data_IF_356782246355
#
_entry.id   IF_356782246355
#
_cell.length_a   1.000
_cell.length_b   1.000
_cell.length_c   1.000
_cell.angle_alpha   90.00
_cell.angle_beta   90.00
_cell.angle_gamma   90.00
#
_symmetry.space_group_name_H-M   'P 1'
#
loop_
_entity.id
_entity.type
_entity.pdbx_description
1 polymer ?
#
# COMPACT_ATOMS: atom_id res chain seq x y z
N UNK A 1 -1.39 -8.74 24.65
CA UNK A 1 -1.93 -9.51 24.64
C UNK A 1 -2.19 -10.51 23.45
N UNK A 2 -1.97 -11.29 23.04
CA UNK A 2 -1.92 -12.71 21.90
C UNK A 2 -2.80 -13.65 22.40
N UNK A 3 -4.42 -14.03 21.64
CA UNK A 3 -5.38 -14.86 21.80
C UNK A 3 -4.80 -16.11 20.75
N UNK A 4 -5.36 -17.24 21.51
CA UNK A 4 -4.77 -18.12 20.24
C UNK A 4 -6.38 -18.72 19.99
N UNK A 5 -6.38 -19.25 18.72
CA UNK A 5 -8.20 -19.74 18.76
C UNK A 5 -8.42 -21.50 19.11
N UNK A 6 -9.38 -21.39 19.53
CA UNK A 6 -9.80 -23.27 20.23
C UNK A 6 -11.19 -23.25 19.86
N UNK A 7 -11.01 -24.29 19.34
CA UNK A 7 -12.31 -25.14 19.04
C UNK A 7 -13.10 -25.20 20.33
N UNK A 8 -14.34 -24.46 19.95
CA UNK A 8 -15.34 -24.97 21.42
C UNK A 8 -15.57 -26.23 21.88
N UNK A 9 -15.59 -26.89 21.40
CA UNK A 9 -15.76 -28.71 21.67
C UNK A 9 -15.05 -28.67 22.56
N UNK A 10 -13.53 -28.85 22.48
CA UNK A 10 -12.55 -29.22 23.44
C UNK A 10 -11.10 -28.65 23.78
N UNK A 11 -11.71 -27.59 23.34
CA UNK A 11 -10.38 -26.02 23.28
C UNK A 11 -9.27 -26.80 22.64
N UNK A 12 -8.94 -27.48 22.06
CA UNK A 12 -7.70 -27.73 20.97
C UNK A 12 -7.12 -26.59 19.95
N UNK A 13 -6.34 -26.18 20.04
CA UNK A 13 -5.82 -25.66 19.07
C UNK A 13 -6.58 -25.21 17.67
N UNK A 14 -6.74 -24.09 16.93
CA UNK A 14 -7.29 -23.87 15.57
C UNK A 14 -5.97 -24.09 14.89
N UNK A 15 -5.84 -24.83 13.13
CA UNK A 15 -4.95 -24.33 12.80
C UNK A 15 -5.55 -23.97 11.08
N UNK A 16 -4.54 -23.29 10.28
CA UNK A 16 -5.00 -23.03 8.99
C UNK A 16 -4.22 -23.80 8.13
N UNK A 17 -5.22 -24.60 7.22
CA UNK A 17 -4.85 -24.56 5.83
C UNK A 17 -5.32 -24.08 4.88
N UNK A 18 -4.75 -24.01 3.65
CA UNK A 18 -4.61 -23.20 2.51
C UNK A 18 -5.06 -25.01 1.49
N UNK A 19 -6.37 -24.87 0.88
CA UNK A 19 -6.93 -25.49 0.29
C UNK A 19 -7.22 -25.36 -1.17
N UNK A 20 -6.58 -26.21 -2.40
CA UNK A 20 -7.30 -25.62 -3.91
C UNK A 20 -8.93 -26.32 -3.57
N UNK A 21 -9.85 -25.30 -4.32
CA UNK A 21 -11.19 -25.66 -4.19
C UNK A 21 -11.43 -27.29 -5.21
N UNK A 22 -10.91 -27.11 -6.64
CA UNK A 22 -11.50 -28.61 -7.49
C UNK A 22 -10.81 -29.35 -7.11
N UNK A 23 -10.49 -29.96 -5.73
CA UNK A 23 -9.76 -31.34 -5.49
C UNK A 23 -9.26 -31.24 -4.14
N UNK A 24 -9.67 -30.36 -3.02
CA UNK A 24 -10.01 -30.42 -1.73
C UNK A 24 -8.11 -30.66 -1.10
N UNK A 25 -7.31 -30.67 -1.83
CA UNK A 25 -5.92 -30.90 -1.15
C UNK A 25 -5.56 -29.85 -0.86
N UNK A 26 -4.55 -30.18 -0.12
CA UNK A 26 -3.90 -28.44 0.49
C UNK A 26 -3.10 -28.41 -0.09
N UNK A 27 -2.52 -26.72 0.08
CA UNK A 27 -1.23 -26.52 -1.45
C UNK A 27 -0.38 -25.95 0.11
N UNK A 28 0.79 -26.06 -0.56
CA UNK A 28 1.84 -25.55 -0.22
C UNK A 28 2.01 -23.39 -0.62
N UNK A 29 2.78 -22.96 0.66
CA UNK A 29 2.81 -21.58 0.15
C UNK A 29 3.60 -20.99 -1.58
N UNK A 30 4.37 -22.07 -0.99
CA UNK A 30 5.38 -21.71 -2.91
C UNK A 30 4.73 -22.37 -3.93
N UNK A 31 3.50 -22.80 -4.06
CA UNK A 31 2.90 -23.33 -5.36
C UNK A 31 1.37 -22.36 -4.67
N UNK A 32 1.27 -21.52 -4.41
CA UNK A 32 0.14 -20.40 -4.44
C UNK A 32 0.97 -19.26 -5.74
N UNK A 33 -0.12 -18.80 -6.64
CA UNK A 33 -0.12 -17.49 -7.29
C UNK A 33 -1.19 -16.31 -7.06
N UNK A 34 -0.93 -15.40 -7.11
CA UNK A 34 -1.87 -14.08 -7.15
C UNK A 34 -2.73 -14.53 -8.53
N UNK A 35 -3.88 -14.32 -8.34
CA UNK A 35 -5.21 -14.39 -9.60
C UNK A 35 -5.70 -13.00 -9.56
N UNK A 36 -5.85 -12.44 -10.80
CA UNK A 36 -7.04 -11.62 -10.55
C UNK A 36 -8.09 -12.09 -11.82
N UNK A 37 -9.28 -12.32 -11.15
CA UNK A 37 -10.61 -12.75 -11.96
C UNK A 37 -11.04 -11.60 -13.01
N UNK A 38 -10.53 -11.54 -14.55
CA UNK A 38 -11.12 -10.73 -15.49
C UNK A 38 -12.63 -10.82 -16.32
N UNK A 39 -12.91 -12.59 -16.15
CA UNK A 39 -14.34 -12.90 -16.63
C UNK A 39 -14.28 -14.48 -15.42
N UNK A 40 -15.43 -14.26 -15.08
CA UNK A 40 -16.14 -15.22 -14.39
C UNK A 40 -15.24 -16.50 -14.71
N UNK A 41 -14.62 -16.99 -13.67
CA UNK A 41 -13.67 -18.02 -13.95
C UNK A 41 -12.81 -18.24 -14.87
N UNK A 42 -12.10 -17.36 -15.27
CA UNK A 42 -10.42 -16.86 -16.06
C UNK A 42 -9.79 -15.84 -15.37
N UNK A 43 -8.56 -16.37 -14.92
CA UNK A 43 -7.91 -15.84 -13.77
C UNK A 43 -6.81 -15.42 -14.78
N UNK A 44 -6.15 -14.11 -14.87
CA UNK A 44 -4.68 -13.57 -15.17
C UNK A 44 -3.74 -13.81 -13.88
N UNK A 45 -2.78 -14.80 -13.73
CA UNK A 45 -1.14 -14.80 -12.75
C UNK A 45 -0.95 -13.14 -12.96
N UNK A 46 -0.79 -12.65 -11.84
CA UNK A 46 0.18 -11.59 -11.41
C UNK A 46 0.89 -11.97 -10.70
N UNK A 47 2.38 -11.63 -11.14
CA UNK A 47 3.59 -11.75 -10.71
C UNK A 47 4.20 -10.43 -9.96
N UNK A 48 5.23 -10.45 -9.20
CA UNK A 48 5.69 -9.77 -8.26
C UNK A 48 6.04 -8.67 -9.50
N UNK A 49 6.98 -9.26 -10.50
CA UNK A 49 7.29 -8.26 -11.67
C UNK A 49 6.27 -7.56 -12.28
N UNK A 50 5.14 -8.35 -12.29
CA UNK A 50 3.85 -7.41 -12.92
C UNK A 50 3.97 -6.33 -12.48
N UNK A 51 3.71 -5.83 -10.90
CA UNK A 51 3.64 -4.94 -10.23
C UNK A 51 4.82 -3.70 -10.27
N UNK A 52 5.92 -4.58 -10.22
CA UNK A 52 7.44 -3.57 -10.38
C UNK A 52 7.24 -2.79 -11.45
N UNK A 53 6.81 -3.12 -12.86
CA UNK A 53 6.47 -2.11 -14.03
C UNK A 53 5.42 -1.04 -14.19
N UNK A 54 4.52 -1.36 -12.60
CA UNK A 54 3.28 -0.20 -12.84
C UNK A 54 3.66 0.51 -11.52
N UNK A 55 4.36 0.20 -10.64
CA UNK A 55 5.43 1.22 -9.94
C UNK A 55 6.05 1.98 -10.89
N UNK A 56 5.23 3.30 -11.49
CA UNK A 56 6.16 4.04 -12.40
C UNK A 56 6.46 5.43 -10.98
N UNK A 57 8.01 5.09 -10.81
CA UNK A 57 8.84 5.83 -10.22
C UNK A 57 7.85 6.57 -8.54
N UNK A 58 7.92 5.64 -8.36
CA UNK A 58 7.36 5.73 -6.42
C UNK A 58 8.77 6.23 -5.61
N UNK A 59 9.26 6.99 -6.01
CA UNK A 59 10.27 7.92 -5.12
C UNK A 59 9.77 8.58 -4.01
N UNK A 60 10.11 8.39 -3.03
CA UNK A 60 9.36 8.91 -1.43
C UNK A 60 10.11 10.15 -1.89
N UNK A 61 10.08 10.97 -2.89
CA UNK A 61 10.11 12.39 -2.65
C UNK A 61 9.46 13.40 -2.88
N UNK A 62 8.97 14.62 -2.59
CA UNK A 62 8.51 15.47 -3.17
C UNK A 62 8.55 16.33 -4.01
N UNK A 63 8.62 16.64 -5.43
CA UNK A 63 8.77 17.31 -6.18
C UNK A 63 8.02 18.82 -6.19
N UNK A 64 8.43 20.01 -5.84
CA UNK A 64 8.04 21.14 -5.98
C UNK A 64 7.79 21.29 -8.00
N UNK A 65 6.67 21.42 -8.08
CA UNK A 65 6.28 21.84 -9.42
C UNK A 65 6.46 23.05 -9.87
N UNK A 66 5.22 23.87 -8.85
CA UNK A 66 5.04 25.26 -9.41
C UNK A 66 4.68 26.11 -7.65
N UNK A 67 4.33 27.26 -7.83
CA UNK A 67 4.83 27.99 -6.64
C UNK A 67 3.23 29.16 -7.13
N UNK A 68 1.77 28.64 -6.47
CA UNK A 68 0.47 29.59 -6.79
C UNK A 68 0.17 30.28 -5.87
N UNK A 69 -0.26 30.94 -6.06
CA UNK A 69 -1.66 31.63 -4.55
C UNK A 69 -2.59 30.87 -4.30
N UNK A 70 -3.37 30.73 -3.03
CA UNK A 70 -3.96 29.89 -2.42
C UNK A 70 -5.16 29.52 -3.24
N UNK A 71 -5.92 30.78 -3.78
CA UNK A 71 -6.81 31.14 -4.26
C UNK A 71 -7.00 30.30 -5.87
N UNK A 72 -5.80 30.19 -6.38
CA UNK A 72 -5.85 29.15 -7.97
C UNK A 72 -6.23 27.75 -7.62
N UNK A 73 -6.26 27.23 -6.11
CA UNK A 73 -6.24 25.84 -6.23
C UNK A 73 -8.05 25.87 -5.37
N UNK A 74 -9.00 25.24 -6.12
CA UNK A 74 -9.88 24.30 -5.57
C UNK A 74 -9.71 23.97 -4.36
N UNK A 75 -10.75 24.41 -3.47
CA UNK A 75 -10.83 23.21 -2.04
C UNK A 75 -11.09 22.07 -2.39
N UNK A 76 -12.07 21.42 -3.45
CA UNK A 76 -12.45 20.19 -3.49
C UNK A 76 -10.71 19.29 -3.85
N UNK A 77 -10.08 19.72 -4.61
CA UNK A 77 -8.17 18.93 -4.44
C UNK A 77 -7.65 18.99 -3.39
N UNK A 78 -8.33 19.93 -1.45
CA UNK A 78 -7.48 19.10 -0.63
C UNK A 78 -7.90 18.10 -0.03
N UNK A 79 -7.12 16.84 0.25
CA UNK A 79 -7.74 15.53 0.42
C UNK A 79 -7.45 15.77 1.98
N UNK A 80 -6.14 15.27 2.10
CA UNK A 80 -5.46 14.81 3.74
C UNK A 80 -4.42 16.27 3.57
N UNK A 81 -4.37 16.97 4.44
CA UNK A 81 -3.33 17.72 4.38
C UNK A 81 -2.02 17.27 5.85
N UNK A 82 -0.79 17.23 5.20
CA UNK A 82 0.45 16.90 5.80
C UNK A 82 1.30 17.83 6.60
N UNK A 83 1.76 17.32 7.33
CA UNK A 83 2.95 18.51 8.50
C UNK A 83 4.10 18.01 7.89
N UNK A 84 4.87 18.46 6.81
CA UNK A 84 6.06 18.44 6.46
C UNK A 84 7.46 19.48 7.51
N UNK A 85 8.49 18.72 7.82
CA UNK A 85 9.43 19.02 9.06
C UNK A 85 10.60 18.67 7.93
N UNK A 86 11.90 19.61 8.30
CA UNK A 86 13.01 19.37 7.66
C UNK A 86 13.81 18.04 8.13
N UNK A 87 14.53 17.49 7.66
CA UNK A 87 15.41 16.51 8.04
C UNK A 87 16.79 17.31 8.07
N UNK A 88 17.47 16.63 9.34
CA UNK A 88 18.48 16.97 9.53
C UNK A 88 19.82 17.70 8.42
N UNK A 89 20.00 18.95 8.41
CA UNK A 89 20.69 19.94 7.44
C UNK A 89 20.31 20.12 6.38
N UNK A 90 18.73 20.29 6.22
CA UNK A 90 17.63 20.68 5.46
C UNK A 90 17.45 22.34 5.98
N UNK A 91 17.70 22.08 7.11
CA UNK A 91 17.21 23.36 7.71
C UNK A 91 16.95 24.87 7.45
N UNK A 92 18.32 24.98 7.00
CA UNK A 92 18.38 26.24 6.29
C UNK A 92 17.27 26.50 4.81
N UNK A 93 17.47 25.32 3.82
CA UNK A 93 16.92 25.44 2.67
C UNK A 93 15.13 25.60 3.04
N UNK A 94 14.72 24.79 3.79
CA UNK A 94 13.40 24.68 4.47
C UNK A 94 12.95 26.55 5.01
N UNK A 95 13.92 26.80 5.70
CA UNK A 95 13.54 27.77 6.38
C UNK A 95 13.21 29.47 4.95
N UNK A 96 14.63 29.08 4.21
CA UNK A 96 14.06 29.87 3.15
C UNK A 96 12.62 29.88 2.17
N UNK A 97 12.75 28.81 2.22
CA UNK A 97 11.40 28.42 1.38
C UNK A 97 10.17 28.34 2.12
N UNK A 98 9.77 28.10 3.21
CA UNK A 98 8.95 28.90 3.89
C UNK A 98 9.06 30.63 3.76
N UNK A 99 10.10 31.10 4.39
CA UNK A 99 9.74 32.76 4.26
C UNK A 99 9.57 33.05 3.26
N UNK A 100 9.64 32.56 1.72
CA UNK A 100 9.87 33.17 0.61
C UNK A 100 8.04 32.94 0.34
N UNK A 101 7.54 31.69 0.66
CA UNK A 101 6.33 31.56 0.70
C UNK A 101 5.20 32.29 1.98
N UNK A 102 5.62 33.37 2.52
CA UNK A 102 4.56 34.01 3.33
C UNK A 102 3.96 35.06 2.82
#
# INVERSE_FOLDING_TARGET
LKFRLLRKTDLSPVNYKRVAEKDGREVAWDQIVKGYEYEKGKYVVLRDEDFQRVDLEATQTVDIQDFVDQEEIDPMFFYKPYYLEPQKGGDKAYALLRDALK
#
